data_IF_371316019104
#
_entry.id   IF_371316019104
#
_cell.length_a   1.000
_cell.length_b   1.000
_cell.length_c   1.000
_cell.angle_alpha   90.00
_cell.angle_beta   90.00
_cell.angle_gamma   90.00
#
_symmetry.space_group_name_H-M   'P 1'
#
loop_
_entity.id
_entity.type
_entity.pdbx_description
1 polymer ?
#
# COMPACT_ATOMS: atom_id res chain seq x y z
N UNK A 1 5.84 -27.32 7.86
CA UNK A 1 6.08 -25.87 8.24
C UNK A 1 5.43 -24.55 7.61
N UNK A 2 3.91 -24.31 7.67
CA UNK A 2 3.34 -23.80 7.21
C UNK A 2 2.06 -23.01 7.64
N UNK A 3 1.68 -23.44 8.71
CA UNK A 3 0.46 -23.21 9.37
C UNK A 3 0.91 -21.82 10.42
N UNK A 4 1.90 -21.21 10.67
CA UNK A 4 2.16 -20.04 11.42
C UNK A 4 2.12 -19.15 10.57
N UNK A 5 2.01 -18.87 9.23
CA UNK A 5 2.01 -17.83 8.49
C UNK A 5 0.78 -17.77 8.02
N UNK A 6 -0.15 -19.18 7.81
CA UNK A 6 -1.91 -18.97 7.60
C UNK A 6 -2.50 -18.30 8.90
N UNK A 7 -1.90 -18.55 10.32
CA UNK A 7 -2.59 -17.53 11.09
C UNK A 7 -1.91 -16.61 11.10
N UNK A 8 -1.09 -16.09 11.13
CA UNK A 8 -0.50 -14.44 10.78
C UNK A 8 -1.03 -13.81 10.39
N UNK A 9 -1.31 -13.86 8.55
CA UNK A 9 -2.23 -13.43 7.52
C UNK A 9 -3.69 -13.03 7.52
N UNK A 10 -4.11 -14.30 8.60
CA UNK A 10 -5.47 -14.08 8.96
C UNK A 10 -5.66 -12.89 10.06
N UNK A 11 -4.81 -12.68 11.52
CA UNK A 11 -4.75 -11.95 12.00
C UNK A 11 -4.08 -10.24 11.69
N UNK A 12 -3.59 -10.58 10.52
CA UNK A 12 -3.53 -8.97 9.81
C UNK A 12 -4.62 -8.88 9.01
N UNK A 13 -5.20 -9.52 8.61
CA UNK A 13 -6.76 -9.40 7.69
C UNK A 13 -7.75 -8.79 8.74
N UNK A 14 -7.88 -9.40 9.69
CA UNK A 14 -8.53 -8.98 10.78
C UNK A 14 -8.36 -8.00 11.29
N UNK A 15 -6.93 -6.80 11.80
CA UNK A 15 -6.61 -6.00 11.82
C UNK A 15 -6.76 -4.75 10.82
N UNK A 16 -6.34 -5.21 9.57
CA UNK A 16 -6.36 -4.19 8.53
C UNK A 16 -7.37 -4.45 7.63
N UNK A 17 -8.22 -5.02 7.56
CA UNK A 17 -9.42 -5.64 6.72
C UNK A 17 -8.62 -6.09 5.55
N UNK A 18 -9.98 -5.94 4.50
CA UNK A 18 -10.18 -6.94 3.43
C UNK A 18 -8.97 -6.12 2.56
N UNK A 19 -8.44 -6.67 1.57
CA UNK A 19 -7.60 -6.12 0.36
C UNK A 19 -8.80 -5.14 -0.63
N UNK A 20 -8.05 -3.84 -0.65
CA UNK A 20 -8.97 -2.71 -1.37
C UNK A 20 -9.78 -3.66 -2.72
N UNK A 21 -10.49 -3.17 -3.43
CA UNK A 21 -11.08 -2.99 -4.56
C UNK A 21 -10.21 -2.91 -5.86
N UNK A 22 -9.98 -3.42 -6.94
CA UNK A 22 -9.65 -2.76 -7.97
C UNK A 22 -10.15 -1.45 -7.98
N UNK A 23 -11.47 -1.20 -8.20
CA UNK A 23 -11.89 0.28 -8.49
C UNK A 23 -11.17 1.15 -7.41
N UNK A 24 -11.46 0.71 -6.45
CA UNK A 24 -10.55 1.38 -5.12
C UNK A 24 -8.90 1.90 -5.33
N UNK A 25 -8.34 0.50 -5.96
CA UNK A 25 -7.12 1.15 -6.31
C UNK A 25 -7.30 2.07 -7.61
N UNK A 26 -7.70 1.89 -8.65
CA UNK A 26 -7.96 2.65 -9.65
C UNK A 26 -7.99 4.10 -9.47
N UNK A 27 -9.03 4.30 -8.48
CA UNK A 27 -9.53 5.72 -7.73
C UNK A 27 -7.89 6.24 -7.28
N UNK A 28 -7.89 5.34 -6.64
CA UNK A 28 -6.78 5.55 -5.93
C UNK A 28 -5.42 6.41 -6.53
N UNK A 29 -5.00 5.64 -7.50
CA UNK A 29 -4.36 5.68 -8.72
C UNK A 29 -4.64 7.62 -9.41
N UNK A 30 -6.15 7.61 -9.88
CA UNK A 30 -6.47 8.81 -10.16
C UNK A 30 -6.33 10.16 -9.47
N UNK A 31 -6.50 9.74 -8.05
CA UNK A 31 -5.99 10.84 -7.24
C UNK A 31 -4.37 11.53 -7.03
N UNK A 32 -3.80 10.40 -6.86
CA UNK A 32 -2.11 10.47 -7.02
C UNK A 32 -1.78 11.54 -8.09
N UNK A 33 -2.63 10.90 -9.19
CA UNK A 33 -2.17 11.70 -10.64
C UNK A 33 -2.43 13.04 -10.54
N UNK A 34 -3.80 13.14 -9.93
CA UNK A 34 -3.81 14.58 -9.86
C UNK A 34 -3.72 15.77 -9.08
N UNK A 35 -3.11 15.36 -8.21
CA UNK A 35 -2.50 16.09 -6.77
C UNK A 35 -1.04 15.47 -6.44
N UNK A 36 -0.87 14.95 -7.59
CA UNK A 36 0.92 14.40 -7.19
C UNK A 36 1.24 16.18 -7.31
N UNK A 37 2.29 16.42 -6.13
CA UNK A 37 3.36 17.51 -5.99
C UNK A 37 4.42 17.52 -7.41
N UNK A 38 4.82 18.34 -7.88
CA UNK A 38 6.38 18.24 -8.72
C UNK A 38 6.90 17.34 -8.10
N UNK A 39 8.01 16.79 -8.65
CA UNK A 39 9.42 16.14 -7.45
C UNK A 39 10.11 17.58 -7.41
N UNK A 40 10.27 17.43 -5.51
CA UNK A 40 11.41 18.33 -5.51
C UNK A 40 12.26 17.47 -5.59
N UNK A 41 13.47 18.38 -6.25
CA UNK A 41 15.20 17.79 -6.43
C UNK A 41 15.68 16.99 -5.19
N UNK A 42 15.04 17.02 -4.20
CA UNK A 42 15.73 16.98 -3.09
C UNK A 42 15.17 15.39 -2.65
N UNK A 43 14.30 14.92 -2.84
CA UNK A 43 13.98 13.25 -2.45
C UNK A 43 13.88 12.14 -3.27
N UNK A 44 15.52 11.49 -3.46
CA UNK A 44 15.32 10.16 -4.45
C UNK A 44 15.10 9.43 -3.37
N UNK A 45 14.23 8.04 -3.48
CA UNK A 45 13.68 7.77 -2.62
C UNK A 45 14.82 5.96 -2.65
N UNK A 46 16.19 6.64 -2.29
CA UNK A 46 16.98 5.66 -1.83
C UNK A 46 18.15 5.90 -0.52
N UNK A 47 17.31 6.86 0.40
CA UNK A 47 17.85 7.03 2.00
C UNK A 47 16.71 6.68 2.61
N UNK A 48 16.24 5.75 2.50
CA UNK A 48 15.39 5.06 4.08
C UNK A 48 16.48 3.96 4.04
N UNK A 49 17.84 3.94 5.25
CA UNK A 49 18.21 2.73 5.55
C UNK A 49 18.82 3.03 7.14
#
# INVERSE_FOLDING_TARGET
MDRINTDLDELVREELGEEPSQEAKDYARELYEKYRLPATPDTDPEEAT
#
